data_IF_360456299165
#
_entry.id   IF_360456299165
#
_cell.length_a   1.000
_cell.length_b   1.000
_cell.length_c   1.000
_cell.angle_alpha   90.00
_cell.angle_beta   90.00
_cell.angle_gamma   90.00
#
_symmetry.space_group_name_H-M   'P 1'
#
loop_
_entity.id
_entity.type
_entity.pdbx_description
1 polymer ?
#
# COMPACT_ATOMS: atom_id res chain seq x y z
N UNK A 1 -3.94 6.27 -2.95
CA UNK A 1 -4.14 5.41 -4.70
C UNK A 1 -2.88 4.27 -4.46
N UNK A 2 -3.04 3.18 -4.09
CA UNK A 2 -2.04 2.21 -3.85
C UNK A 2 -2.03 0.86 -5.06
N UNK A 3 -3.50 0.82 -5.56
CA UNK A 3 -3.70 -0.42 -6.28
C UNK A 3 -2.96 -0.04 -8.00
N UNK A 4 -3.41 1.04 -8.11
CA UNK A 4 -2.86 1.50 -9.67
C UNK A 4 -1.02 1.61 -9.77
N UNK A 5 -0.56 0.54 -10.83
CA UNK A 5 0.83 0.08 -11.06
C UNK A 5 0.82 1.29 -11.61
N UNK A 6 2.58 1.88 -11.79
CA UNK A 6 3.70 2.78 -12.33
C UNK A 6 3.62 2.35 -14.22
N UNK A 7 3.69 0.68 -14.22
CA UNK A 7 3.52 0.31 -16.06
C UNK A 7 2.34 0.22 -16.16
N UNK A 8 1.19 -0.05 -15.52
CA UNK A 8 -0.20 0.59 -16.22
C UNK A 8 -0.22 1.99 -16.49
N UNK A 9 -0.05 3.20 -15.70
CA UNK A 9 -0.14 4.28 -15.74
C UNK A 9 0.42 4.77 -17.19
N UNK A 10 2.04 4.30 -16.89
CA UNK A 10 2.63 4.81 -18.38
C UNK A 10 2.29 3.77 -19.63
N UNK A 11 1.55 2.84 -19.77
CA UNK A 11 0.53 2.05 -20.87
C UNK A 11 -0.43 3.16 -20.97
N UNK A 12 -1.34 3.50 -20.26
CA UNK A 12 -2.43 4.25 -20.11
C UNK A 12 -2.29 5.81 -20.88
N UNK A 13 -0.84 6.55 -20.31
CA UNK A 13 -0.55 7.85 -20.97
C UNK A 13 0.02 7.56 -22.21
N UNK A 14 0.54 6.24 -23.17
CA UNK A 14 1.11 6.19 -24.39
C UNK A 14 -0.33 5.74 -25.00
N UNK A 15 -1.38 5.17 -24.48
CA UNK A 15 -2.44 4.57 -25.34
C UNK A 15 -3.17 6.24 -25.80
N UNK A 16 -3.59 6.86 -24.66
CA UNK A 16 -4.21 8.45 -24.98
C UNK A 16 -3.42 9.42 -25.76
N UNK A 17 -1.87 9.40 -25.67
CA UNK A 17 -1.29 9.93 -26.71
C UNK A 17 -1.41 9.79 -28.47
N UNK A 18 -1.65 8.29 -28.00
CA UNK A 18 -1.09 7.71 -30.05
C UNK A 18 -2.39 7.79 -30.02
N UNK A 19 -4.05 7.83 -29.52
CA UNK A 19 -4.93 8.08 -29.89
C UNK A 19 -5.51 9.36 -30.10
N UNK A 20 -4.98 10.28 -29.50
CA UNK A 20 -5.09 11.64 -29.81
C UNK A 20 -4.11 12.36 -31.41
N UNK A 21 -2.76 11.44 -31.22
CA UNK A 21 -2.03 11.82 -32.39
C UNK A 21 -1.21 13.20 -31.75
N UNK A 22 -1.02 13.30 -30.45
CA UNK A 22 0.40 13.87 -29.50
C UNK A 22 1.23 13.35 -28.95
N UNK A 23 2.46 14.10 -29.34
CA UNK A 23 3.18 13.54 -28.71
C UNK A 23 3.53 12.94 -27.30
N UNK A 24 4.48 12.21 -26.83
CA UNK A 24 3.96 11.85 -25.65
C UNK A 24 4.71 12.34 -24.66
N UNK A 25 5.58 13.32 -24.79
CA UNK A 25 5.82 14.76 -23.88
C UNK A 25 5.02 15.41 -22.90
N UNK A 26 3.30 15.74 -24.20
CA UNK A 26 2.46 15.88 -23.39
C UNK A 26 1.79 14.92 -22.47
N UNK A 27 1.61 15.10 -21.21
CA UNK A 27 1.08 13.91 -20.27
C UNK A 27 -0.35 13.96 -20.89
N UNK A 28 -0.43 12.80 -20.59
CA UNK A 28 -2.43 12.10 -20.97
C UNK A 28 -2.70 12.81 -22.30
N UNK A 29 -1.67 13.60 -23.32
CA UNK A 29 -2.18 14.40 -24.35
C UNK A 29 -3.02 15.55 -23.99
N UNK A 30 -2.31 15.79 -22.74
CA UNK A 30 -3.34 17.29 -22.49
C UNK A 30 -4.44 17.21 -22.05
N UNK A 31 -5.09 16.07 -21.88
CA UNK A 31 -6.02 15.24 -21.01
C UNK A 31 -5.93 15.64 -19.42
N UNK A 32 -6.90 16.30 -18.63
CA UNK A 32 -7.16 16.42 -17.22
C UNK A 32 -7.45 15.21 -16.59
N UNK A 33 -6.25 14.72 -15.65
CA UNK A 33 -6.61 13.28 -15.14
C UNK A 33 -6.65 13.56 -13.79
N UNK A 34 -7.88 13.33 -13.16
CA UNK A 34 -8.00 13.20 -11.67
C UNK A 34 -8.02 12.29 -10.66
N UNK A 35 -6.74 12.05 -9.90
CA UNK A 35 -6.66 10.77 -9.43
C UNK A 35 -7.24 10.48 -7.95
N UNK A 36 -7.76 9.72 -7.53
CA UNK A 36 -8.71 10.13 -6.39
C UNK A 36 -8.48 8.16 -5.79
N UNK A 37 -8.46 8.18 -4.52
CA UNK A 37 -8.47 6.81 -4.09
C UNK A 37 -6.76 7.13 -2.48
N UNK A 38 -7.48 6.03 -1.41
CA UNK A 38 -6.33 5.79 -0.32
C UNK A 38 -4.84 5.12 -1.08
N UNK A 39 -4.52 5.74 -0.40
CA UNK A 39 -2.83 5.30 0.03
C UNK A 39 -2.78 4.11 0.89
N UNK A 40 -3.65 3.48 1.81
CA UNK A 40 -3.41 2.84 2.93
C UNK A 40 -3.72 1.46 2.25
N UNK A 41 -4.45 1.42 0.87
CA UNK A 41 -4.93 0.19 -0.10
C UNK A 41 -3.86 -1.02 -0.09
N UNK A 42 -3.60 -2.01 -0.87
CA UNK A 42 -3.08 -3.03 -1.19
C UNK A 42 -2.15 -2.61 -2.11
N UNK A 43 -1.01 -3.10 -2.45
CA UNK A 43 -0.11 -2.62 -3.20
C UNK A 43 -0.61 -3.56 -4.89
N UNK A 44 -0.01 -2.61 -5.41
CA UNK A 44 -0.45 -3.09 -6.92
C UNK A 44 0.44 -4.84 -7.60
N UNK A 45 -0.32 -5.77 -7.59
CA UNK A 45 -0.15 -6.72 -8.01
C UNK A 45 0.84 -6.97 -9.25
N UNK A 46 2.31 -7.51 -8.70
CA UNK A 46 2.85 -7.70 -10.31
C UNK A 46 3.94 -6.28 -11.03
N UNK A 47 3.30 -5.51 -10.12
CA UNK A 47 4.04 -3.83 -10.22
C UNK A 47 4.35 -2.97 -9.41
N UNK A 48 5.04 -2.12 -9.76
CA UNK A 48 5.85 -1.20 -8.72
C UNK A 48 4.33 -0.09 -8.41
N UNK A 49 4.36 0.52 -6.76
CA UNK A 49 3.29 1.41 -6.54
C UNK A 49 3.78 2.95 -7.46
N UNK A 50 2.69 3.82 -7.38
CA UNK A 50 3.08 4.98 -8.00
C UNK A 50 4.00 5.65 -6.80
N UNK A 51 4.15 5.97 -5.52
CA UNK A 51 5.19 6.21 -4.65
C UNK A 51 6.55 5.42 -4.62
N UNK A 52 6.98 4.38 -5.91
CA UNK A 52 8.21 4.08 -5.64
C UNK A 52 9.51 4.62 -5.92
N UNK A 53 10.36 4.81 -5.05
CA UNK A 53 11.43 5.60 -5.01
C UNK A 53 12.52 5.22 -6.13
N UNK A 54 13.11 5.04 -6.84
CA UNK A 54 14.09 4.63 -8.33
C UNK A 54 15.63 5.01 -7.52
N UNK A 55 15.90 6.13 -6.76
CA UNK A 55 16.78 6.73 -6.40
C UNK A 55 17.72 5.35 -5.34
N UNK A 56 16.86 4.87 -4.43
CA UNK A 56 17.15 4.11 -3.78
C UNK A 56 17.52 3.10 -4.22
N UNK A 57 17.34 2.42 -5.50
CA UNK A 57 17.56 1.29 -6.26
C UNK A 57 19.02 1.47 -6.63
N UNK A 58 20.29 1.72 -6.09
CA UNK A 58 21.58 2.18 -6.59
C UNK A 58 22.37 0.90 -6.75
N UNK A 59 21.81 -0.25 -6.28
CA UNK A 59 22.84 -1.21 -6.57
C UNK A 59 22.42 -2.23 -7.65
N UNK A 60 22.33 -1.48 -9.23
CA UNK A 60 22.39 -2.33 -10.46
C UNK A 60 23.78 -2.38 -10.70
N UNK A 61 24.28 -3.67 -10.59
CA UNK A 61 25.49 -3.83 -11.28
C UNK A 61 25.68 -2.88 -12.81
N UNK A 62 26.64 -2.38 -12.72
CA UNK A 62 27.19 -1.16 -13.68
C UNK A 62 27.43 -2.39 -15.38
N UNK A 63 26.56 -1.69 -16.27
CA UNK A 63 26.53 -2.40 -17.58
C UNK A 63 24.86 -3.19 -18.00
N UNK A 64 23.93 -3.47 -17.29
CA UNK A 64 23.15 -4.33 -17.55
C UNK A 64 22.20 -3.37 -18.17
N UNK A 65 21.78 -3.38 -19.06
CA UNK A 65 20.45 -2.42 -19.58
C UNK A 65 19.10 -2.32 -19.18
N UNK A 66 18.45 -1.19 -18.90
CA UNK A 66 17.23 -1.14 -18.55
C UNK A 66 16.04 -2.11 -18.74
N UNK A 67 15.61 -2.63 -18.36
CA UNK A 67 14.19 -4.10 -18.68
C UNK A 67 13.10 -2.69 -19.43
N UNK A 68 12.78 -3.22 -20.36
CA UNK A 68 11.19 -2.57 -20.55
C UNK A 68 10.61 -1.90 -19.64
N UNK A 69 10.13 -3.24 -19.04
CA UNK A 69 9.90 -2.75 -17.40
C UNK A 69 9.93 -1.99 -16.58
N UNK A 70 11.21 -1.93 -16.71
CA UNK A 70 11.81 -0.76 -15.88
C UNK A 70 11.78 0.99 -16.45
N UNK A 71 12.03 0.88 -17.74
CA UNK A 71 11.90 2.16 -18.76
C UNK A 71 10.04 2.50 -18.23
N UNK A 72 9.25 1.85 -18.48
CA UNK A 72 7.74 2.20 -18.35
C UNK A 72 7.43 2.59 -17.18
N UNK A 73 8.16 2.07 -15.98
CA UNK A 73 8.23 2.49 -14.77
C UNK A 73 8.64 3.86 -14.44
N UNK A 74 9.63 3.89 -14.85
CA UNK A 74 10.37 5.33 -14.80
C UNK A 74 9.32 6.36 -15.34
N UNK A 75 8.84 5.98 -16.94
CA UNK A 75 7.71 7.01 -17.30
C UNK A 75 6.87 7.16 -16.48
N UNK A 76 6.20 6.39 -15.84
CA UNK A 76 4.95 5.94 -15.10
C UNK A 76 5.65 7.18 -13.79
N UNK A 77 6.33 7.20 -13.01
CA UNK A 77 7.05 8.21 -12.26
C UNK A 77 7.26 9.35 -12.56
N UNK A 78 7.88 9.86 -13.90
CA UNK A 78 7.64 10.90 -14.07
C UNK A 78 6.47 11.49 -14.16
N UNK A 79 5.12 11.00 -14.92
CA UNK A 79 4.10 11.53 -14.95
C UNK A 79 3.70 11.78 -13.28
N UNK A 80 3.76 10.94 -12.47
CA UNK A 80 3.54 11.10 -10.87
C UNK A 80 4.24 12.27 -10.72
N UNK A 81 4.94 12.51 -10.86
CA UNK A 81 5.54 13.45 -10.51
C UNK A 81 5.05 15.09 -10.83
N UNK A 82 4.32 14.84 -12.29
CA UNK A 82 3.88 16.07 -13.05
C UNK A 82 2.45 16.63 -11.91
N UNK A 83 1.99 15.70 -11.16
CA UNK A 83 0.69 16.33 -10.56
C UNK A 83 1.11 17.92 -9.76
N UNK A 84 0.18 18.80 -10.01
CA UNK A 84 0.84 19.59 -9.42
C UNK A 84 -0.24 20.23 -8.47
N UNK A 85 -1.67 19.09 -8.03
CA UNK A 85 -2.72 19.63 -7.12
C UNK A 85 -2.77 18.31 -5.94
N UNK A 86 -3.03 18.57 -4.83
CA UNK A 86 -3.25 17.00 -3.96
C UNK A 86 -4.03 17.92 -3.45
N UNK A 87 -5.53 17.30 -3.36
CA UNK A 87 -6.28 17.40 -1.97
C UNK A 87 -6.69 16.45 -0.80
N UNK A 88 -6.50 16.50 0.36
CA UNK A 88 -6.46 15.62 1.38
C UNK A 88 -8.24 15.62 1.73
N UNK A 89 -8.49 14.63 1.64
CA UNK A 89 -10.41 14.85 2.25
C UNK A 89 -9.85 14.06 3.81
N UNK A 90 -10.30 15.11 4.86
CA UNK A 90 -10.33 14.65 6.44
C UNK A 90 -11.37 14.13 6.95
N UNK A 91 -12.55 14.77 6.34
CA UNK A 91 -13.67 14.32 7.31
C UNK A 91 -14.17 12.95 6.48
N UNK A 92 -15.21 11.62 7.92
CA UNK A 92 -15.31 10.31 7.88
C UNK A 92 -16.55 10.49 7.64
N UNK A 93 -17.35 10.30 6.50
CA UNK A 93 -18.61 10.48 6.49
C UNK A 93 -19.33 8.98 6.58
N UNK A 94 -18.63 7.80 6.57
CA UNK A 94 -19.55 6.58 6.07
C UNK A 94 -19.79 5.77 7.80
N UNK A 95 -19.35 6.52 8.85
CA UNK A 95 -19.90 6.04 10.20
C UNK A 95 -19.54 7.13 11.44
N UNK A 96 -20.67 7.32 12.10
CA UNK A 96 -21.16 8.03 13.12
C UNK A 96 -20.88 7.70 14.59
N UNK A 97 -19.81 6.20 14.58
CA UNK A 97 -19.28 5.70 16.42
C UNK A 97 -18.06 5.99 16.27
N UNK A 98 -17.95 7.01 17.35
CA UNK A 98 -16.52 7.85 17.53
C UNK A 98 -15.58 6.81 18.26
N UNK A 99 -16.17 5.64 18.44
CA UNK A 99 -14.91 4.87 19.17
C UNK A 99 -14.63 4.17 17.83
N UNK A 100 -15.25 3.43 16.91
CA UNK A 100 -14.77 3.36 15.83
C UNK A 100 -13.86 3.38 15.17
N UNK A 101 -14.24 5.06 14.60
CA UNK A 101 -13.34 6.36 13.84
C UNK A 101 -12.47 6.28 14.76
N UNK A 102 -11.76 6.33 15.95
CA UNK A 102 -11.24 6.70 16.87
C UNK A 102 -10.26 5.35 16.54
N UNK A 103 -10.87 4.08 16.54
CA UNK A 103 -10.14 2.96 15.95
C UNK A 103 -9.42 3.19 14.89
N UNK A 104 -10.23 3.22 13.74
CA UNK A 104 -9.58 3.46 12.14
C UNK A 104 -8.81 4.36 11.87
N UNK A 105 -8.79 5.01 12.99
CA UNK A 105 -7.73 6.65 12.86
C UNK A 105 -6.38 6.07 13.56
N UNK A 106 -6.73 5.29 14.48
CA UNK A 106 -5.06 4.77 15.14
C UNK A 106 -4.42 3.61 14.04
N UNK A 107 -5.60 2.44 13.23
CA UNK A 107 -5.16 1.50 12.93
C UNK A 107 -4.56 2.14 11.17
N UNK A 108 -4.85 3.02 10.70
CA UNK A 108 -4.53 4.12 9.40
C UNK A 108 -3.31 4.67 10.07
N UNK A 109 -2.63 5.02 11.24
CA UNK A 109 -1.54 5.35 11.51
C UNK A 109 -0.51 4.43 12.21
N UNK A 110 -0.45 2.98 12.35
CA UNK A 110 -0.43 1.89 12.71
C UNK A 110 0.08 2.16 14.63
N UNK A 111 -0.96 3.09 15.20
CA UNK A 111 -1.07 2.91 16.51
C UNK A 111 -2.20 2.64 17.22
N UNK A 112 -2.79 0.87 17.23
CA UNK A 112 -3.57 0.61 17.17
C UNK A 112 -3.20 0.07 19.06
N UNK A 113 -4.09 0.20 20.01
CA UNK A 113 -3.66 -0.64 21.47
C UNK A 113 -4.46 -1.73 21.70
N UNK A 114 -4.55 -2.52 23.12
CA UNK A 114 -5.47 -3.19 23.88
C UNK A 114 -7.21 -3.28 22.96
N UNK A 115 -7.27 -1.84 23.61
CA UNK A 115 -8.79 -1.59 23.36
C UNK A 115 -9.18 -1.75 21.91
N UNK A 116 -8.64 -1.37 20.96
CA UNK A 116 -9.05 -1.20 20.10
C UNK A 116 -9.31 -3.05 19.55
N UNK A 117 -7.92 -3.65 19.86
CA UNK A 117 -8.23 -5.26 19.91
C UNK A 117 -9.34 -5.82 20.25
N UNK A 118 -9.56 -5.78 21.33
CA UNK A 118 -10.73 -6.11 21.99
C UNK A 118 -12.27 -5.78 21.55
N UNK A 119 -12.17 -4.82 20.79
CA UNK A 119 -13.28 -4.04 19.88
C UNK A 119 -13.32 -4.89 19.04
N UNK A 120 -12.51 -5.28 18.14
CA UNK A 120 -12.05 -5.79 17.03
C UNK A 120 -12.72 -7.30 17.31
N UNK A 121 -12.38 -7.90 18.30
CA UNK A 121 -12.95 -9.16 18.55
C UNK A 121 -14.24 -9.53 18.91
N UNK A 122 -15.21 -8.63 19.64
CA UNK A 122 -16.36 -8.33 19.21
C UNK A 122 -17.00 -8.51 18.13
N UNK A 123 -16.55 -8.23 17.11
CA UNK A 123 -17.29 -8.20 15.53
C UNK A 123 -17.03 -9.72 14.95
N UNK A 124 -16.34 -10.50 15.27
CA UNK A 124 -16.37 -11.71 14.96
C UNK A 124 -17.65 -12.14 15.05
N UNK A 125 -18.43 -12.51 14.45
CA UNK A 125 -19.46 -13.44 13.99
C UNK A 125 -19.08 -14.84 13.84
N UNK A 126 -19.86 -15.60 14.54
CA UNK A 126 -19.60 -17.21 14.68
C UNK A 126 -19.05 -17.65 15.77
N UNK A 127 -19.16 -19.06 15.95
CA UNK A 127 -18.59 -19.75 16.93
C UNK A 127 -17.06 -20.31 16.49
N UNK A 128 -16.48 -20.17 17.64
CA UNK A 128 -15.09 -20.40 17.39
C UNK A 128 -14.69 -21.55 16.81
N UNK A 129 -15.12 -22.07 15.58
CA UNK A 129 -15.50 -23.46 14.90
C UNK A 129 -14.56 -23.45 13.90
N UNK A 130 -13.00 -22.64 13.70
CA UNK A 130 -12.32 -22.38 12.97
C UNK A 130 -11.27 -23.20 13.54
N UNK A 131 -11.11 -24.49 13.53
CA UNK A 131 -9.59 -24.94 13.93
C UNK A 131 -8.09 -24.32 13.91
N UNK A 132 -7.55 -24.29 14.28
CA UNK A 132 -6.25 -23.16 14.73
C UNK A 132 -5.66 -22.90 13.04
N UNK A 133 -4.98 -21.92 12.81
CA UNK A 133 -4.33 -21.89 11.70
C UNK A 133 -3.16 -22.95 11.88
N UNK A 134 -2.63 -23.44 13.03
CA UNK A 134 -1.64 -24.10 12.86
C UNK A 134 -2.26 -25.91 12.81
N UNK A 135 -3.32 -25.77 12.39
CA UNK A 135 -3.82 -27.25 12.57
C UNK A 135 -4.60 -27.43 10.98
N UNK A 136 -4.14 -28.39 10.77
CA UNK A 136 -4.51 -29.29 9.07
C UNK A 136 -6.25 -28.89 8.84
N UNK A 137 -6.38 -28.28 7.68
CA UNK A 137 -5.36 -28.62 6.89
C UNK A 137 -4.75 -26.92 6.48
N UNK A 138 -5.03 -25.73 7.47
CA UNK A 138 -4.41 -24.72 7.65
C UNK A 138 -3.24 -24.81 7.40
N UNK A 139 -2.04 -25.46 8.42
CA UNK A 139 -0.81 -25.82 8.28
C UNK A 139 0.22 -26.06 7.36
N UNK A 140 -0.75 -26.04 6.50
CA UNK A 140 0.18 -26.90 4.77
C UNK A 140 0.10 -26.15 4.21
N UNK A 141 -0.51 -24.82 4.29
CA UNK A 141 -0.72 -23.70 3.30
C UNK A 141 0.66 -22.69 4.29
N UNK A 142 1.47 -22.94 4.11
CA UNK A 142 3.11 -21.63 4.29
C UNK A 142 2.46 -21.14 3.76
N UNK A 143 2.25 -19.33 4.38
CA UNK A 143 2.16 -18.24 3.91
C UNK A 143 3.95 -17.70 3.81
N UNK A 144 4.29 -18.02 4.46
CA UNK A 144 5.97 -17.85 4.04
C UNK A 144 7.52 -18.28 4.30
N UNK A 145 7.61 -18.97 3.29
CA UNK A 145 8.75 -19.14 2.80
C UNK A 145 8.64 -17.55 1.49
N UNK A 146 8.28 -16.89 1.26
CA UNK A 146 8.54 -16.02 0.61
C UNK A 146 8.50 -14.37 1.18
N UNK A 147 8.48 -14.61 2.12
CA UNK A 147 7.95 -13.20 2.69
C UNK A 147 9.34 -13.13 3.82
N UNK A 148 10.74 -12.62 3.84
CA UNK A 148 11.76 -11.83 4.31
C UNK A 148 10.96 -10.68 4.34
N UNK A 149 11.04 -10.02 5.87
CA UNK A 149 10.76 -8.85 6.35
C UNK A 149 9.22 -8.50 6.24
N UNK A 150 9.14 -8.42 7.68
CA UNK A 150 9.03 -7.59 8.60
C UNK A 150 8.66 -7.81 10.05
N UNK A 151 9.61 -7.84 11.05
CA UNK A 151 9.76 -8.26 12.07
C UNK A 151 9.14 -7.15 13.13
N UNK A 152 8.03 -7.37 13.56
CA UNK A 152 7.37 -6.78 14.89
C UNK A 152 8.12 -6.98 15.83
N UNK A 153 8.68 -6.06 16.54
CA UNK A 153 9.19 -6.02 17.83
C UNK A 153 8.29 -5.78 18.52
N UNK A 154 7.62 -6.52 19.41
CA UNK A 154 7.28 -5.96 20.48
C UNK A 154 7.92 -6.10 21.86
N UNK A 155 8.23 -5.42 22.68
CA UNK A 155 8.72 -5.55 23.83
C UNK A 155 7.68 -4.86 24.55
N UNK A 156 7.37 -5.94 25.43
CA UNK A 156 6.59 -5.92 26.51
C UNK A 156 7.54 -6.20 27.71
N UNK A 157 7.70 -5.44 28.90
CA UNK A 157 8.35 -5.20 30.21
C UNK A 157 7.71 -4.17 30.96
N UNK A 158 6.54 -4.65 31.68
CA UNK A 158 6.28 -3.77 32.71
C UNK A 158 6.34 -3.89 33.85
N UNK A 159 6.77 -2.73 34.65
CA UNK A 159 7.46 -2.66 36.03
C UNK A 159 6.95 -3.76 37.21
N UNK A 160 7.84 -3.57 38.17
CA UNK A 160 8.04 -3.86 39.54
C UNK A 160 9.17 -3.98 40.11
N UNK A 161 8.93 -3.81 41.46
CA UNK A 161 10.00 -2.86 42.85
C UNK A 161 10.72 -4.97 43.27
N UNK A 162 12.06 -4.32 43.73
CA UNK A 162 12.42 -4.69 44.85
C UNK A 162 12.39 -5.58 46.01
N UNK A 163 13.46 -6.60 46.83
CA UNK A 163 14.76 -6.22 47.44
C UNK A 163 15.38 -7.57 47.30
N UNK A 164 16.45 -7.36 48.15
CA UNK A 164 17.48 -6.84 48.90
C UNK A 164 18.86 -6.74 48.61
#
# INVERSE_FOLDING_TARGET
MRIVGLTLLAKLNRIICSAKHVDHQVPFGGVNVIFFGDYLQYRPVYDSPLHTDFSLSSKKKQGKPSSEKEIQQRVGRSLILQINCVVKLTQQMRTEDLRYLQLLDRLRHGQCNYDDYELLQTRVVGQPSIESVHDSPWNKVNPLSDVKEKIIFVISGSHSRVPK
#
